data_IF_711214810150
#
_entry.id   IF_711214810150
#
_cell.length_a   1.000
_cell.length_b   1.000
_cell.length_c   1.000
_cell.angle_alpha   90.00
_cell.angle_beta   90.00
_cell.angle_gamma   90.00
#
_symmetry.space_group_name_H-M   'P 1'
#
loop_
_entity.id
_entity.type
_entity.pdbx_description
1 polymer ?
#
# COMPACT_ATOMS: atom_id res chain seq x y z
N UNK A 1 -1.64 16.12 -3.50
CA UNK A 1 -3.38 16.05 -3.64
C UNK A 1 -3.27 14.62 -2.99
N UNK A 2 -2.69 13.55 -2.95
CA UNK A 2 -3.21 11.62 -2.71
C UNK A 2 -4.41 11.85 -3.29
N UNK A 3 -4.66 12.01 -4.40
CA UNK A 3 -5.83 11.22 -5.33
C UNK A 3 -5.61 10.29 -5.71
N UNK A 4 -4.02 9.91 -5.94
CA UNK A 4 -4.03 8.33 -6.77
C UNK A 4 -4.25 7.48 -5.55
N UNK A 5 -4.71 5.90 -6.21
CA UNK A 5 -5.23 4.79 -5.98
C UNK A 5 -3.88 3.89 -5.46
N UNK A 6 -4.38 3.19 -5.05
CA UNK A 6 -3.38 1.76 -3.93
C UNK A 6 -4.03 0.74 -4.40
N UNK A 7 -4.05 -0.33 -4.53
CA UNK A 7 -4.90 -1.67 -4.57
C UNK A 7 -3.51 -2.39 -3.65
N UNK A 8 -4.10 -2.54 -2.25
CA UNK A 8 -3.65 -3.55 -1.24
C UNK A 8 -3.87 -4.46 -1.36
N UNK A 9 -3.41 -5.91 -0.65
CA UNK A 9 -4.23 -6.91 0.04
C UNK A 9 -3.85 -7.37 1.16
N UNK A 10 -4.59 -7.44 2.29
CA UNK A 10 -4.43 -7.52 3.66
C UNK A 10 -3.99 -8.94 3.87
N UNK A 11 -3.25 -9.52 4.77
CA UNK A 11 -2.12 -11.15 5.11
C UNK A 11 -3.19 -11.94 4.99
N UNK A 12 -4.31 -11.87 5.40
CA UNK A 12 -5.35 -12.95 5.98
C UNK A 12 -6.08 -13.34 4.26
N UNK A 13 -6.33 -12.13 3.66
CA UNK A 13 -6.65 -12.68 2.23
C UNK A 13 -6.14 -13.49 1.63
N UNK A 14 -4.14 -12.57 0.98
CA UNK A 14 -3.47 -13.65 0.48
C UNK A 14 -3.62 -14.94 0.40
N UNK A 15 -3.36 -15.30 2.21
CA UNK A 15 -3.32 -16.34 2.77
C UNK A 15 -4.48 -17.34 2.39
N UNK A 16 -5.39 -16.89 2.31
CA UNK A 16 -6.48 -17.22 1.76
C UNK A 16 -6.36 -17.91 0.08
N UNK A 17 -6.23 -17.00 -0.69
CA UNK A 17 -5.79 -17.04 -2.18
C UNK A 17 -5.23 -17.99 -2.62
N UNK A 18 -3.64 -18.03 -1.94
CA UNK A 18 -2.50 -18.97 -1.63
C UNK A 18 -2.84 -20.51 -1.50
N UNK A 19 -3.80 -20.75 -0.35
CA UNK A 19 -4.39 -22.19 -0.38
C UNK A 19 -5.71 -22.57 -1.34
N UNK A 20 -6.52 -21.10 -1.75
CA UNK A 20 -7.15 -21.86 -2.93
C UNK A 20 -6.77 -21.98 -4.15
N UNK A 21 -5.17 -21.44 -4.43
CA UNK A 21 -4.56 -21.92 -5.65
C UNK A 21 -3.83 -22.74 -5.36
N UNK A 22 -3.39 -23.17 -4.14
CA UNK A 22 -2.67 -24.71 -4.04
C UNK A 22 -3.48 -25.57 -4.11
N UNK A 23 -5.09 -25.39 -3.86
CA UNK A 23 -5.78 -26.63 -4.61
C UNK A 23 -6.78 -26.59 -5.15
N UNK A 24 -6.28 -25.81 -6.32
CA UNK A 24 -7.20 -25.43 -7.78
C UNK A 24 -7.00 -26.75 -8.40
N UNK A 25 -7.98 -26.75 -9.67
CA UNK A 25 -7.82 -27.62 -10.62
C UNK A 25 -6.88 -27.34 -11.61
N UNK A 26 -6.65 -25.49 -11.35
CA UNK A 26 -5.87 -25.21 -12.53
C UNK A 26 -4.23 -24.85 -12.11
N UNK A 27 -3.49 -25.93 -12.47
CA UNK A 27 -2.12 -26.02 -12.72
C UNK A 27 -1.44 -25.56 -13.17
N UNK A 28 -0.35 -24.58 -12.82
CA UNK A 28 0.04 -23.70 -13.34
C UNK A 28 -0.49 -21.79 -13.77
N UNK A 29 -1.48 -21.91 -13.27
CA UNK A 29 -1.99 -20.64 -13.15
C UNK A 29 -1.42 -19.30 -12.48
N UNK A 30 -1.05 -18.70 -13.29
CA UNK A 30 -0.75 -16.96 -12.98
C UNK A 30 -2.02 -16.05 -12.39
N UNK A 31 -1.88 -15.65 -11.47
CA UNK A 31 -2.90 -15.11 -10.77
C UNK A 31 -2.45 -13.69 -9.90
N UNK A 32 -3.12 -12.13 -10.19
CA UNK A 32 -3.23 -11.45 -9.61
C UNK A 32 -4.10 -11.13 -8.32
N UNK A 33 -3.31 -11.32 -7.06
CA UNK A 33 -4.80 -11.11 -6.07
C UNK A 33 -4.43 -9.68 -5.45
N UNK A 34 -5.59 -9.34 -5.11
CA UNK A 34 -5.26 -7.69 -4.35
C UNK A 34 -6.89 -7.83 -3.67
N UNK A 35 -6.93 -6.58 -2.70
CA UNK A 35 -7.84 -6.81 -1.73
C UNK A 35 -9.28 -6.03 -2.54
N UNK A 36 -10.02 -5.88 -2.11
CA UNK A 36 -11.43 -5.45 -2.56
C UNK A 36 -11.78 -4.28 -2.86
N UNK A 37 -11.12 -3.64 -3.24
CA UNK A 37 -10.86 -2.21 -3.99
C UNK A 37 -10.01 -1.20 -3.52
N UNK A 38 -9.20 -0.62 -4.35
CA UNK A 38 -8.13 0.67 -4.45
C UNK A 38 -8.74 1.75 -3.58
N UNK A 39 -7.33 2.01 -3.01
CA UNK A 39 -7.85 2.67 -1.51
C UNK A 39 -7.13 4.41 -2.23
N UNK A 40 -7.81 5.59 -2.01
CA UNK A 40 -6.86 6.75 -2.11
C UNK A 40 -5.62 7.12 -1.13
N UNK A 41 -4.53 7.67 -1.88
CA UNK A 41 -3.69 7.73 -1.28
C UNK A 41 -3.69 8.40 0.65
N UNK A 42 -4.39 9.87 0.30
CA UNK A 42 -4.43 10.54 1.40
C UNK A 42 -5.52 9.63 2.64
N UNK A 43 -6.55 8.70 1.77
CA UNK A 43 -7.16 7.87 2.86
C UNK A 43 -5.99 6.93 3.64
N UNK A 44 -5.38 6.31 3.08
CA UNK A 44 -4.39 5.37 3.20
C UNK A 44 -3.30 5.85 4.52
N UNK A 45 -2.97 6.90 4.53
CA UNK A 45 -1.88 7.81 5.65
C UNK A 45 -3.08 8.07 6.49
N UNK A 46 -4.20 9.02 6.21
CA UNK A 46 -5.53 8.90 7.52
C UNK A 46 -5.28 7.70 8.08
N UNK A 47 -6.15 6.69 7.81
CA UNK A 47 -6.11 4.96 8.24
C UNK A 47 -5.19 4.77 8.72
N UNK A 48 -4.03 4.31 8.43
CA UNK A 48 -2.91 4.27 9.26
C UNK A 48 -2.62 5.14 10.45
N UNK A 49 -2.78 6.26 10.10
CA UNK A 49 -2.79 7.19 11.48
C UNK A 49 -3.61 7.18 12.90
N UNK A 50 -5.17 7.12 12.07
CA UNK A 50 -5.79 6.62 12.88
C UNK A 50 -5.96 5.58 13.73
N UNK A 51 -5.55 4.40 13.09
CA UNK A 51 -5.09 3.14 14.12
C UNK A 51 -4.41 2.78 15.22
N UNK A 52 -3.43 4.17 15.04
CA UNK A 52 -2.41 4.37 16.23
C UNK A 52 -2.54 5.46 17.04
N UNK A 53 -4.11 6.08 17.10
CA UNK A 53 -3.90 7.18 17.55
C UNK A 53 -3.44 8.48 17.74
N UNK A 54 -2.93 8.82 16.11
CA UNK A 54 -2.35 9.77 15.58
C UNK A 54 -2.89 10.67 14.64
N UNK A 55 -2.85 11.83 14.05
CA UNK A 55 -3.13 12.65 13.47
C UNK A 55 -2.44 13.13 12.07
N UNK A 56 -2.37 12.94 10.89
CA UNK A 56 -1.50 13.55 9.90
C UNK A 56 -1.66 15.31 10.20
N UNK A 57 -0.61 15.99 9.44
CA UNK A 57 -0.76 17.09 9.28
C UNK A 57 -2.04 17.63 8.27
N UNK A 58 -2.53 18.57 8.34
CA UNK A 58 -3.35 19.29 7.22
C UNK A 58 -2.67 20.21 6.14
N UNK A 59 -1.28 19.45 5.60
CA UNK A 59 -0.90 20.45 4.79
C UNK A 59 -0.56 18.98 3.60
N UNK A 60 -0.50 19.58 2.40
CA UNK A 60 -0.29 18.52 1.05
C UNK A 60 0.73 19.31 0.38
N UNK A 61 1.76 18.40 -0.05
CA UNK A 61 2.62 19.30 -0.85
C UNK A 61 2.64 18.44 -2.66
N UNK A 62 2.79 19.68 -3.22
CA UNK A 62 2.26 19.22 -4.51
C UNK A 62 3.42 17.83 -5.19
N UNK A 63 3.16 16.97 -6.54
CA UNK A 63 3.98 16.52 -6.78
C UNK A 63 4.87 16.59 -7.22
N UNK A 64 5.04 18.25 -8.07
CA UNK A 64 6.43 18.57 -8.61
C UNK A 64 7.19 19.14 -7.50
N UNK A 65 6.50 19.99 -6.08
CA UNK A 65 7.60 20.44 -5.37
C UNK A 65 8.60 19.02 -4.53
N UNK A 66 7.16 18.18 -4.32
CA UNK A 66 8.25 17.10 -3.63
C UNK A 66 8.99 16.63 -4.49
N UNK A 67 9.22 16.13 -6.13
CA UNK A 67 10.12 16.02 -7.35
C UNK A 67 11.26 16.98 -7.01
N UNK A 68 11.37 18.04 -6.89
CA UNK A 68 12.08 18.68 -6.68
C UNK A 68 12.87 19.15 -5.50
N UNK A 69 12.28 18.40 -4.61
CA UNK A 69 12.89 17.88 -2.91
C UNK A 69 13.88 16.93 -3.42
N UNK A 70 12.77 15.80 -4.00
CA UNK A 70 13.78 14.55 -3.96
C UNK A 70 15.28 14.63 -5.31
N UNK A 71 14.59 15.17 -5.96
CA UNK A 71 16.08 15.21 -7.26
C UNK A 71 17.57 15.81 -6.39
N UNK A 72 17.14 17.56 -5.38
CA UNK A 72 18.02 17.83 -4.57
C UNK A 72 18.56 16.66 -3.63
N UNK A 73 17.64 16.08 -2.92
CA UNK A 73 18.13 15.08 -1.63
C UNK A 73 19.19 13.66 -2.84
N UNK A 74 19.09 13.64 -3.62
CA UNK A 74 19.71 12.64 -4.63
C UNK A 74 21.51 13.33 -5.27
N UNK A 75 20.69 14.49 -5.27
CA UNK A 75 22.24 15.32 -5.55
C UNK A 75 23.33 15.21 -4.21
N UNK A 76 22.44 15.47 -3.45
CA UNK A 76 23.34 15.64 -1.77
C UNK A 76 23.85 14.46 -1.23
N UNK A 77 22.77 13.34 -1.52
CA UNK A 77 23.35 11.51 -1.22
C UNK A 77 24.68 11.58 -2.40
N UNK A 78 24.99 12.07 -3.58
CA UNK A 78 25.88 11.65 -4.67
C UNK A 78 27.13 12.41 -4.47
N UNK A 79 27.03 13.63 -3.52
CA UNK A 79 28.36 14.61 -3.49
C UNK A 79 28.48 13.81 -2.08
N UNK A 80 27.73 14.00 -0.69
CA UNK A 80 27.99 13.79 0.86
C UNK A 80 27.97 12.69 1.01
N UNK A 81 27.59 11.43 0.49
CA UNK A 81 27.45 10.18 0.82
C UNK A 81 26.19 9.77 1.56
N UNK A 82 25.80 10.82 2.27
CA UNK A 82 25.07 10.82 3.43
C UNK A 82 23.38 10.41 2.29
N UNK A 83 22.72 9.37 3.01
CA UNK A 83 21.49 8.47 3.03
C UNK A 83 20.31 9.22 3.04
N UNK A 84 20.04 10.36 2.39
CA UNK A 84 18.56 10.88 2.92
C UNK A 84 17.33 10.12 2.14
N UNK A 85 16.14 10.30 2.81
CA UNK A 85 15.49 9.10 2.72
C UNK A 85 14.30 9.19 1.45
N UNK A 86 14.26 10.17 0.68
CA UNK A 86 13.25 10.63 -0.47
C UNK A 86 13.80 10.56 -1.73
N UNK A 87 13.38 9.95 -2.04
CA UNK A 87 14.20 9.69 -3.60
C UNK A 87 13.59 9.77 -4.91
N UNK A 88 13.50 10.45 -5.97
CA UNK A 88 12.55 11.03 -7.35
C UNK A 88 11.50 9.57 -7.48
N UNK A 89 12.57 8.20 -7.07
CA UNK A 89 11.81 6.78 -7.56
C UNK A 89 10.50 6.86 -6.34
N UNK A 90 10.70 6.78 -5.21
CA UNK A 90 9.67 6.87 -3.97
C UNK A 90 8.61 7.93 -4.39
N UNK A 91 8.87 9.41 -4.61
CA UNK A 91 7.81 10.03 -5.32
C UNK A 91 7.12 9.51 -6.62
N UNK A 92 7.83 9.52 -7.41
CA UNK A 92 6.93 8.76 -8.43
C UNK A 92 5.84 7.22 -7.71
N UNK A 93 6.20 6.60 -7.11
CA UNK A 93 5.77 5.53 -6.47
C UNK A 93 4.38 5.91 -5.78
N UNK A 94 4.50 6.53 -5.42
CA UNK A 94 3.74 7.20 -4.21
C UNK A 94 2.58 8.19 -5.07
N UNK A 95 3.29 8.58 -5.95
CA UNK A 95 1.77 9.34 -7.11
C UNK A 95 1.45 8.51 -7.95
N UNK A 96 1.88 7.87 -8.29
CA UNK A 96 1.38 6.84 -9.28
C UNK A 96 -0.06 6.04 -8.94
N UNK A 97 -0.81 5.92 -9.46
CA UNK A 97 -2.33 4.98 -9.07
C UNK A 97 -1.83 3.19 -10.06
N UNK A 98 -2.29 3.08 -8.93
CA UNK A 98 -1.83 1.09 -9.41
C UNK A 98 -3.65 0.40 -9.28
N UNK A 99 -4.24 0.08 -9.61
CA UNK A 99 -4.92 -0.78 -9.82
C UNK A 99 -4.76 -2.42 -10.80
N UNK A 100 -5.13 -2.99 -9.68
CA UNK A 100 -5.15 -4.49 -10.31
C UNK A 100 -6.12 -5.37 -10.50
N UNK A 101 -6.40 -5.70 -11.65
CA UNK A 101 -7.91 -6.44 -12.41
C UNK A 101 -7.64 -8.09 -11.45
N UNK A 102 -8.63 -8.78 -10.82
CA UNK A 102 -8.85 -9.83 -9.99
C UNK A 102 -9.58 -10.42 -10.06
N UNK A 103 -10.13 -9.99 -11.92
CA UNK A 103 -11.21 -11.48 -11.89
C UNK A 103 -11.43 -12.37 -12.42
N UNK A 104 -9.84 -12.99 -12.85
CA UNK A 104 -9.25 -14.12 -12.92
C UNK A 104 -9.41 -14.73 -12.04
N UNK A 105 -8.66 -14.25 -10.42
CA UNK A 105 -8.44 -15.18 -9.47
C UNK A 105 -9.74 -15.49 -8.60
N UNK A 106 -10.94 -14.27 -9.01
CA UNK A 106 -12.79 -14.35 -8.58
C UNK A 106 -13.23 -15.57 -9.29
N UNK A 107 -12.76 -15.93 -10.65
CA UNK A 107 -13.51 -16.87 -11.50
C UNK A 107 -13.07 -17.87 -11.51
N UNK A 108 -12.15 -18.15 -11.23
CA UNK A 108 -11.00 -19.46 -11.06
C UNK A 108 -10.87 -20.13 -10.00
N UNK A 109 -10.73 -19.41 -9.30
CA UNK A 109 -10.15 -19.65 -7.50
C UNK A 109 -11.46 -19.73 -6.39
N UNK A 110 -12.18 -18.71 -6.85
CA UNK A 110 -13.59 -17.95 -6.16
C UNK A 110 -12.81 -17.71 -4.73
N UNK A 111 -11.77 -16.71 -5.11
CA UNK A 111 -11.18 -15.68 -4.21
C UNK A 111 -12.44 -14.74 -3.85
N UNK A 112 -12.27 -14.30 -2.59
CA UNK A 112 -13.61 -13.20 -2.08
C UNK A 112 -12.69 -12.57 -1.51
N UNK A 113 -12.02 -11.31 -1.42
CA UNK A 113 -10.94 -10.41 -0.41
C UNK A 113 -12.23 -9.44 0.58
N UNK A 114 -12.17 -9.74 1.72
CA UNK A 114 -12.91 -9.44 2.51
C UNK A 114 -12.24 -7.96 3.39
N UNK A 115 -11.37 -8.54 3.83
CA UNK A 115 -10.41 -7.06 4.33
C UNK A 115 -9.95 -6.02 3.39
N UNK A 116 -10.78 -4.78 3.85
CA UNK A 116 -10.53 -3.34 3.35
C UNK A 116 -9.02 -2.98 3.60
N UNK A 117 -8.83 -1.56 3.02
CA UNK A 117 -7.32 -1.12 3.77
C UNK A 117 -7.72 -0.60 4.73
N UNK A 118 -8.88 0.51 5.40
CA UNK A 118 -9.39 0.41 6.53
C UNK A 118 -9.53 -0.44 7.84
N UNK A 119 -10.32 -1.69 7.34
CA UNK A 119 -10.09 -2.58 8.65
C UNK A 119 -8.64 -3.46 8.69
N UNK A 120 -8.05 -3.48 7.77
CA UNK A 120 -6.36 -3.98 7.59
C UNK A 120 -5.51 -2.73 8.65
N UNK A 121 -5.81 -1.60 8.05
CA UNK A 121 -4.75 -0.77 8.97
C UNK A 121 -5.48 -0.88 10.88
N UNK A 122 -6.42 -1.07 10.54
CA UNK A 122 -7.69 -0.62 12.14
C UNK A 122 -6.91 -1.77 13.32
N UNK A 123 -6.86 -3.34 12.36
CA UNK A 123 -6.26 -4.60 12.97
C UNK A 123 -4.72 -4.30 13.23
N UNK A 124 -3.65 -4.22 12.22
CA UNK A 124 -2.11 -3.89 12.25
C UNK A 124 -1.95 -2.93 13.52
N UNK A 125 -2.89 -1.48 13.16
CA UNK A 125 -2.20 -0.29 14.13
C UNK A 125 -2.91 -1.00 15.69
N UNK A 126 -3.59 -1.90 16.15
CA UNK A 126 -4.35 -2.24 17.34
C UNK A 126 -2.93 -3.51 17.64
N UNK A 127 -2.69 -4.25 16.82
CA UNK A 127 -1.26 -4.86 17.12
C UNK A 127 -0.04 -4.43 17.81
N UNK A 128 0.02 -3.34 17.02
CA UNK A 128 0.91 -2.52 17.22
C UNK A 128 1.36 -1.95 18.60
N UNK A 129 0.06 -1.04 19.07
CA UNK A 129 0.00 -0.72 20.51
C UNK A 129 -0.48 -1.67 21.15
N UNK A 130 -0.74 -2.84 21.20
CA UNK A 130 -0.97 -3.82 22.23
C UNK A 130 0.35 -4.67 22.69
N UNK A 131 1.42 -4.55 21.83
CA UNK A 131 2.81 -5.08 21.11
C UNK A 131 4.05 -4.15 22.36
N UNK A 132 3.56 -3.05 22.43
CA UNK A 132 4.78 -2.08 22.37
C UNK A 132 5.78 -1.58 21.40
N UNK A 133 4.81 -2.06 20.30
CA UNK A 133 6.19 -1.91 19.11
C UNK A 133 6.26 -0.40 18.21
N UNK A 134 5.54 0.66 18.92
CA UNK A 134 5.70 2.30 18.23
C UNK A 134 6.42 2.99 19.41
#
# INVERSE_FOLDING_TARGET
NGQNKMHYVFVTDLVAATYLAGNSKHKNGEYIIAGPQPTQFNLIAKYVAQSINKSIPNFAISRSVALCIAYIFELVNKITGIKLPLFPSRVKTMTTTYYYDISKAKSELGYKPEIDFKKGAAITGKWYLENNSL
#
